data_IF_228932088246
#
_entry.id   IF_228932088246
#
_cell.length_a   1.000
_cell.length_b   1.000
_cell.length_c   1.000
_cell.angle_alpha   90.00
_cell.angle_beta   90.00
_cell.angle_gamma   90.00
#
_symmetry.space_group_name_H-M   'P 1'
#
loop_
_entity.id
_entity.type
_entity.pdbx_description
1 polymer ?
#
# COMPACT_ATOMS: atom_id res chain seq x y z
N UNK A 1 2.36 5.70 8.75
CA UNK A 1 3.57 6.67 8.47
C UNK A 1 2.56 7.53 7.05
N UNK A 2 2.19 8.41 6.33
CA UNK A 2 2.15 8.90 5.29
C UNK A 2 3.20 9.14 4.20
N UNK A 3 3.49 8.89 3.07
CA UNK A 3 3.79 9.28 2.08
C UNK A 3 3.28 9.97 0.65
N UNK A 4 3.45 11.34 0.46
CA UNK A 4 3.22 12.18 -0.60
C UNK A 4 4.19 11.85 -1.66
N UNK A 5 3.61 11.61 -2.75
CA UNK A 5 4.49 11.55 -4.25
C UNK A 5 4.47 12.69 -5.10
N UNK A 6 5.04 13.66 -5.67
CA UNK A 6 4.70 14.62 -6.30
C UNK A 6 4.75 14.53 -7.86
N UNK A 7 3.82 14.81 -8.40
CA UNK A 7 3.82 14.85 -9.72
C UNK A 7 4.87 14.68 -10.61
N UNK A 8 5.71 14.11 -11.95
CA UNK A 8 6.91 13.99 -12.12
C UNK A 8 7.78 13.71 -11.29
N UNK A 9 7.30 13.34 -9.61
CA UNK A 9 9.20 12.82 -8.90
C UNK A 9 8.51 11.21 -8.94
N UNK A 10 9.85 10.64 -8.92
CA UNK A 10 10.09 9.24 -8.67
C UNK A 10 10.15 9.02 -7.01
N UNK A 11 10.67 9.81 -6.17
CA UNK A 11 10.41 9.94 -4.78
C UNK A 11 9.66 10.34 -4.39
N UNK A 12 9.30 10.53 -2.62
CA UNK A 12 8.18 11.07 -2.19
C UNK A 12 9.32 11.32 -0.69
N UNK A 13 7.42 12.26 -0.25
CA UNK A 13 7.97 12.93 1.20
C UNK A 13 7.60 11.84 2.19
N UNK A 14 8.00 11.78 3.32
CA UNK A 14 7.11 10.91 4.62
C UNK A 14 6.81 11.50 5.54
N UNK A 15 6.14 11.35 6.29
CA UNK A 15 6.13 12.02 7.86
C UNK A 15 5.72 10.48 8.49
N UNK A 16 6.47 10.50 9.68
CA UNK A 16 5.72 9.24 10.76
C UNK A 16 5.12 9.96 11.44
N UNK A 17 3.77 9.37 12.25
CA UNK A 17 3.21 9.71 13.44
C UNK A 17 3.84 9.70 14.40
N UNK A 18 4.45 9.03 14.95
CA UNK A 18 5.60 9.00 16.03
C UNK A 18 6.63 10.29 16.21
N UNK A 19 6.93 10.74 15.44
CA UNK A 19 8.00 12.03 14.40
C UNK A 19 7.15 12.82 13.77
N UNK A 20 6.16 13.15 13.91
CA UNK A 20 5.20 13.87 13.27
C UNK A 20 5.75 15.76 12.86
N UNK A 21 6.65 16.17 12.95
CA UNK A 21 7.39 17.48 13.04
C UNK A 21 7.43 18.06 11.49
N UNK A 22 7.88 17.58 10.93
CA UNK A 22 7.94 17.45 9.48
C UNK A 22 8.22 16.18 8.62
N UNK A 23 7.91 16.70 7.08
CA UNK A 23 7.93 16.06 6.16
C UNK A 23 9.26 15.58 5.63
N UNK A 24 9.82 14.29 5.48
CA UNK A 24 11.35 14.26 5.26
C UNK A 24 11.33 13.94 3.89
N UNK A 25 12.83 13.76 3.41
CA UNK A 25 12.82 13.13 2.12
C UNK A 25 12.56 11.34 2.16
N UNK A 26 12.04 10.47 1.51
CA UNK A 26 11.83 9.68 1.05
C UNK A 26 13.08 9.05 0.48
N UNK A 27 13.57 8.19 1.29
CA UNK A 27 15.08 8.08 1.00
C UNK A 27 15.65 7.18 -0.45
N UNK A 28 14.45 6.75 -1.13
CA UNK A 28 14.88 6.51 -2.54
C UNK A 28 13.39 6.24 -3.41
N UNK A 29 13.68 6.35 -4.78
CA UNK A 29 12.34 6.03 -5.55
C UNK A 29 11.78 5.00 -5.48
N UNK A 30 10.41 5.30 -5.62
CA UNK A 30 9.18 4.70 -5.32
C UNK A 30 9.57 2.75 -6.12
N UNK A 31 10.08 3.39 -7.24
CA UNK A 31 10.26 2.02 -8.14
C UNK A 31 11.22 0.91 -7.28
N UNK A 32 12.13 1.56 -6.11
CA UNK A 32 13.23 0.30 -5.68
C UNK A 32 12.66 -0.09 -4.35
N UNK A 33 12.79 -1.58 -4.79
CA UNK A 33 12.65 -2.25 -3.60
C UNK A 33 12.91 -2.37 -2.22
N UNK A 34 13.94 -1.39 -2.25
CA UNK A 34 15.01 -1.18 -1.08
C UNK A 34 14.40 0.60 -0.62
N UNK A 35 14.47 -0.07 0.80
CA UNK A 35 14.74 1.39 1.73
C UNK A 35 13.79 2.69 1.28
N UNK A 36 12.44 1.61 1.15
CA UNK A 36 11.37 2.92 1.23
C UNK A 36 10.42 2.06 1.83
N UNK A 37 9.71 3.08 3.04
CA UNK A 37 9.04 2.51 3.95
C UNK A 37 7.91 1.15 3.41
N UNK A 38 7.30 1.50 2.61
CA UNK A 38 6.19 0.86 1.35
C UNK A 38 6.50 -0.35 0.90
N UNK A 39 7.42 -0.67 0.39
CA UNK A 39 8.25 -1.93 -0.08
C UNK A 39 8.21 -2.68 0.71
N UNK A 40 8.92 -2.39 1.62
CA UNK A 40 9.26 -3.09 2.64
C UNK A 40 8.21 -3.42 3.57
N UNK A 41 6.85 -2.57 3.74
CA UNK A 41 5.51 -3.45 4.35
C UNK A 41 4.85 -4.36 2.68
N UNK A 42 5.29 -4.26 2.07
CA UNK A 42 4.14 -5.30 0.79
C UNK A 42 5.43 -6.31 0.43
N UNK A 43 6.91 -6.45 1.04
CA UNK A 43 7.80 -7.42 0.96
C UNK A 43 7.12 -9.15 1.30
N UNK A 44 6.09 -8.94 2.41
CA UNK A 44 5.51 -9.72 3.12
C UNK A 44 4.47 -10.30 2.02
N UNK A 45 3.63 -9.34 1.27
CA UNK A 45 2.64 -9.58 0.18
C UNK A 45 3.33 -10.16 -1.22
N UNK A 46 4.64 -10.16 -1.35
CA UNK A 46 5.04 -10.39 -3.04
C UNK A 46 5.93 -11.99 -2.23
N UNK A 47 5.95 -12.15 -0.58
CA UNK A 47 6.90 -13.87 -0.39
C UNK A 47 5.76 -14.33 0.14
N UNK A 48 6.01 -15.42 -0.17
CA UNK A 48 4.94 -16.58 0.14
C UNK A 48 5.25 -17.52 1.55
N UNK A 49 5.11 -16.47 2.22
CA UNK A 49 4.97 -16.47 4.17
C UNK A 49 3.82 -16.95 4.54
N UNK A 50 4.14 -18.24 5.04
CA UNK A 50 2.84 -19.55 5.91
C UNK A 50 2.05 -18.23 6.54
N UNK A 51 2.51 -17.80 7.24
CA UNK A 51 2.15 -16.36 8.25
C UNK A 51 1.66 -15.69 7.78
N UNK A 52 1.78 -15.14 6.92
CA UNK A 52 0.88 -13.93 5.93
C UNK A 52 -0.37 -14.05 5.34
N UNK A 53 -1.47 -13.36 5.23
CA UNK A 53 -2.29 -13.18 4.69
C UNK A 53 -2.87 -11.67 4.18
N UNK A 54 -2.97 -11.66 2.96
CA UNK A 54 -3.79 -9.97 2.50
C UNK A 54 -5.02 -9.98 1.53
N UNK A 55 -5.51 -9.33 1.62
CA UNK A 55 -6.33 -8.47 0.27
C UNK A 55 -5.95 -7.05 -0.15
N UNK A 56 -5.72 -7.49 -1.04
CA UNK A 56 -5.47 -6.11 -2.24
C UNK A 56 -6.89 -6.01 -2.76
N UNK A 57 -7.24 -4.59 -2.59
CA UNK A 57 -8.45 -4.27 -3.97
C UNK A 57 -8.15 -2.82 -4.40
N UNK A 58 -8.34 -2.52 -5.46
CA UNK A 58 -8.24 -1.83 -6.33
C UNK A 58 -9.37 -1.33 -7.13
N UNK A 59 -9.41 0.12 -7.87
CA UNK A 59 -10.78 -0.06 -8.88
C UNK A 59 -10.36 -0.71 -10.42
N UNK A 60 -8.56 -0.12 -10.21
CA UNK A 60 -8.42 -0.07 -11.48
C UNK A 60 -7.00 -1.41 -10.97
N UNK A 61 -7.18 -2.45 -10.98
CA UNK A 61 -6.12 -3.46 -10.27
C UNK A 61 -4.81 -3.67 -11.66
N UNK A 62 -3.61 -4.20 -11.27
CA UNK A 62 -2.91 -4.21 -12.03
C UNK A 62 -3.42 -5.97 -13.21
N UNK A 63 -3.18 -5.40 -14.33
CA UNK A 63 -3.68 -6.76 -15.78
C UNK A 63 -5.20 -6.85 -15.30
N UNK A 64 -5.59 -5.73 -15.41
CA UNK A 64 -7.30 -6.36 -15.45
C UNK A 64 -7.85 -4.77 -15.97
N UNK A 65 -7.98 -4.95 -17.49
CA UNK A 65 -8.15 -3.92 -17.57
C UNK A 65 -10.08 -3.41 -17.90
N UNK A 66 -10.72 -1.95 -17.59
CA UNK A 66 -12.17 -2.08 -17.94
C UNK A 66 -13.07 -2.63 -16.71
N UNK A 67 -12.25 -2.35 -15.62
CA UNK A 67 -13.18 -2.92 -14.23
C UNK A 67 -14.41 -1.88 -13.84
N UNK A 68 -15.67 -2.52 -13.56
CA UNK A 68 -16.45 -1.91 -13.07
C UNK A 68 -16.92 -1.97 -11.78
N UNK A 69 -17.26 -0.57 -11.12
CA UNK A 69 -16.56 -0.80 -9.50
C UNK A 69 -17.95 0.13 -8.96
N UNK A 70 -18.17 0.10 -7.89
CA UNK A 70 -18.80 1.33 -7.11
C UNK A 70 -17.74 2.36 -6.31
N UNK A 71 -17.02 1.83 -6.17
CA UNK A 71 -15.93 2.37 -5.48
C UNK A 71 -14.79 2.85 -6.23
N UNK A 72 -13.73 3.87 -5.63
CA UNK A 72 -12.41 4.39 -5.83
C UNK A 72 -11.68 4.10 -4.99
N UNK A 73 -11.36 3.44 -4.34
CA UNK A 73 -10.88 2.73 -3.05
C UNK A 73 -9.77 1.88 -3.77
N UNK A 74 -8.41 1.76 -2.68
CA UNK A 74 -7.45 1.69 -3.37
C UNK A 74 -6.83 1.16 -2.14
N UNK A 75 -6.15 0.13 -1.78
CA UNK A 75 -5.39 -0.55 -0.30
C UNK A 75 -4.99 -1.81 -0.58
N UNK A 76 -4.12 -2.34 0.02
CA UNK A 76 -3.85 -3.42 0.88
C UNK A 76 -4.03 -3.90 2.46
N UNK A 77 -4.32 -4.59 2.93
CA UNK A 77 -4.40 -5.16 4.06
C UNK A 77 -3.44 -6.59 4.11
N UNK A 78 -2.40 -6.33 5.08
CA UNK A 78 -1.75 -7.64 4.99
C UNK A 78 -1.47 -7.79 6.49
N UNK A 79 -2.26 -9.34 7.72
CA UNK A 79 -2.26 -9.68 8.70
C UNK A 79 -0.88 -10.47 9.12
N UNK A 80 -0.62 -11.14 10.27
CA UNK A 80 -0.24 -11.94 10.58
C UNK A 80 -0.88 -12.60 10.99
N UNK A 81 -1.04 -14.19 10.83
CA UNK A 81 -1.31 -15.23 11.49
C UNK A 81 -1.02 -15.71 13.26
N UNK A 82 1.14 -15.06 12.90
CA UNK A 82 1.56 -15.53 14.55
C UNK A 82 1.74 -14.29 15.49
N UNK A 83 0.70 -13.02 14.86
CA UNK A 83 0.66 -12.01 16.02
C UNK A 83 -0.65 -11.43 15.89
N UNK A 84 -1.02 -10.67 17.10
CA UNK A 84 -2.85 -9.82 16.85
C UNK A 84 -2.18 -8.28 16.12
N UNK A 85 -1.46 -8.29 15.16
CA UNK A 85 -1.23 -6.87 14.43
C UNK A 85 -1.48 -7.49 12.81
N UNK A 86 -1.88 -6.65 12.39
CA UNK A 86 -1.86 -6.05 10.66
C UNK A 86 -1.47 -4.77 10.15
N UNK A 87 -1.36 -4.43 9.31
CA UNK A 87 -0.81 -3.17 8.48
C UNK A 87 -2.05 -3.00 7.03
N UNK A 88 -2.57 -1.81 7.03
CA UNK A 88 -3.56 -1.28 6.27
C UNK A 88 -3.09 -0.35 6.18
N UNK A 89 -2.85 -1.01 4.16
CA UNK A 89 -2.34 0.79 3.68
C UNK A 89 -3.82 1.10 2.48
N UNK A 90 -3.61 2.43 2.37
CA UNK A 90 -4.47 3.21 1.80
C UNK A 90 -3.80 3.65 0.71
N UNK A 91 -4.50 3.65 -0.64
CA UNK A 91 -3.38 4.32 -1.45
C UNK A 91 -4.36 4.87 -2.41
N UNK A 92 -3.72 5.63 -3.01
CA UNK A 92 -4.10 6.62 -4.92
C UNK A 92 -3.69 5.48 -6.46
N UNK A 93 -2.83 4.85 -5.83
CA UNK A 93 -2.12 4.25 -6.96
C UNK A 93 -2.84 3.00 -7.81
N UNK A 94 -3.29 3.20 -8.87
CA UNK A 94 -3.73 2.43 -9.90
C UNK A 94 -2.82 1.91 -10.70
N UNK A 95 -2.94 0.17 -10.61
CA UNK A 95 -1.91 -0.80 -10.85
C UNK A 95 -1.06 -1.28 -10.06
N UNK A 96 -1.38 -1.02 -8.68
CA UNK A 96 -0.88 -1.60 -7.69
C UNK A 96 -1.44 -2.08 -6.08
N UNK A 97 -1.22 -2.69 -5.71
CA UNK A 97 0.23 -3.66 -5.81
C UNK A 97 0.16 -4.18 -6.63
N UNK A 98 1.24 -5.36 -7.43
CA UNK A 98 1.04 -6.53 -8.09
C UNK A 98 1.07 -7.83 -7.25
N UNK A 99 -0.01 -8.37 -6.35
CA UNK A 99 0.36 -9.38 -5.80
C UNK A 99 0.83 -10.43 -6.50
N UNK A 100 1.47 -11.57 -5.59
CA UNK A 100 2.08 -12.49 -5.50
C UNK A 100 3.19 -12.79 -7.11
N UNK A 101 3.37 -11.74 -7.09
CA UNK A 101 4.97 -11.23 -7.97
C UNK A 101 5.82 -10.12 -7.34
N UNK A 102 6.87 -10.16 -7.97
CA UNK A 102 8.25 -9.26 -6.98
C UNK A 102 7.80 -7.65 -7.07
N UNK A 103 8.39 -7.13 -6.42
CA UNK A 103 7.45 -5.50 -6.09
C UNK A 103 7.60 -4.72 -7.29
N UNK A 104 6.34 -4.22 -7.83
CA UNK A 104 7.04 -3.74 -9.09
C UNK A 104 6.18 -1.93 -8.47
N UNK A 105 6.42 -0.90 -9.17
CA UNK A 105 5.77 0.10 -9.56
C UNK A 105 5.57 0.67 -10.45
N UNK A 106 4.56 0.89 -10.79
CA UNK A 106 3.83 1.21 -12.11
C UNK A 106 3.83 2.84 -12.56
N UNK A 107 4.91 2.40 -13.77
CA UNK A 107 5.76 3.67 -14.21
C UNK A 107 4.92 4.36 -14.77
N UNK A 108 3.86 4.67 -15.51
CA UNK A 108 2.88 5.65 -15.43
C UNK A 108 2.80 6.58 -15.00
N UNK A 109 2.60 5.86 -13.86
CA UNK A 109 2.23 6.93 -12.38
C UNK A 109 3.23 7.52 -11.69
N UNK A 110 4.42 7.59 -12.43
CA UNK A 110 5.80 8.37 -11.98
C UNK A 110 4.90 10.17 -12.70
N UNK A 111 4.41 10.28 -13.79
CA UNK A 111 3.57 11.63 -14.13
C UNK A 111 2.60 11.78 -13.14
N UNK A 112 2.14 11.30 -12.08
CA UNK A 112 0.64 11.80 -11.33
C UNK A 112 1.14 11.80 -9.57
N UNK A 113 0.86 12.73 -9.28
CA UNK A 113 0.92 12.61 -7.42
C UNK A 113 0.05 11.48 -6.69
N UNK A 114 0.60 11.07 -5.67
CA UNK A 114 0.07 9.68 -4.97
C UNK A 114 0.24 9.82 -3.88
N UNK A 115 -0.88 9.84 -3.00
CA UNK A 115 -0.70 9.55 -1.42
C UNK A 115 -1.03 8.07 -1.15
N UNK A 116 -0.04 7.95 -0.18
CA UNK A 116 -0.31 6.47 0.41
C UNK A 116 0.00 6.53 2.24
N UNK A 117 -1.60 5.80 2.41
CA UNK A 117 -1.28 5.78 4.46
C UNK A 117 -1.04 4.87 4.05
N UNK A 118 0.04 4.40 5.81
CA UNK A 118 0.09 3.15 6.44
C UNK A 118 -0.21 2.79 7.75
N UNK A 119 -1.35 2.56 7.94
CA UNK A 119 -1.63 2.53 9.89
C UNK A 119 -1.67 0.98 10.20
N UNK A 120 -1.06 0.65 11.29
CA UNK A 120 -1.26 -0.21 12.20
C UNK A 120 -2.56 -0.66 13.11
N UNK A 121 -3.03 -1.95 12.45
CA UNK A 121 -3.80 -2.08 13.42
C UNK A 121 -4.07 -3.50 13.65
N UNK A 122 -4.79 -3.79 14.65
CA UNK A 122 -5.13 -5.04 15.38
C UNK A 122 -5.86 -5.77 14.80
N UNK A 123 -5.44 -7.04 14.77
CA UNK A 123 -5.92 -8.64 13.95
C UNK A 123 -7.56 -8.42 13.94
N UNK A 124 -8.30 -8.02 15.44
CA UNK A 124 -9.50 -7.83 16.25
C UNK A 124 -10.29 -6.90 15.29
N UNK A 125 -9.58 -6.09 14.69
CA UNK A 125 -10.11 -4.98 14.22
C UNK A 125 -10.57 -5.14 12.33
N UNK A 126 -9.94 -6.35 11.57
CA UNK A 126 -10.55 -6.64 10.59
C UNK A 126 -11.65 -6.86 10.19
N UNK A 127 -12.53 -8.21 10.73
CA UNK A 127 -13.44 -8.22 10.94
C UNK A 127 -14.59 -6.73 10.73
N UNK A 128 -14.28 -5.84 11.51
CA UNK A 128 -15.34 -4.74 11.24
C UNK A 128 -14.99 -3.98 10.36
N UNK A 129 -13.43 -3.85 9.99
CA UNK A 129 -13.56 -3.29 8.67
C UNK A 129 -13.67 -4.45 7.54
N UNK A 130 -13.75 -5.41 7.55
CA UNK A 130 -14.38 -6.12 6.25
C UNK A 130 -15.87 -6.07 5.81
N UNK A 131 -16.78 -5.83 6.96
CA UNK A 131 -18.52 -5.32 6.55
C UNK A 131 -18.26 -4.24 5.81
N UNK A 132 -17.97 -3.51 5.60
CA UNK A 132 -17.92 -2.06 4.89
C UNK A 132 -17.39 -2.56 3.44
N UNK A 133 -16.65 -3.82 3.20
CA UNK A 133 -16.00 -4.29 1.86
C UNK A 133 -16.84 -4.76 0.80
N UNK A 134 -18.42 -5.48 1.54
CA UNK A 134 -19.27 -6.56 1.11
C UNK A 134 -20.25 -5.55 0.88
N UNK A 135 -20.33 -4.28 0.57
CA UNK A 135 -21.43 -3.32 0.48
C UNK A 135 -21.25 -2.70 -1.14
#
# INVERSE_FOLDING_TARGET
>A
AIVYKAPGQDTGKIIFATAARTWDDGAQPLSNVNQHSFAKTLEDVVRNQNNIKFLAYNNAPPGVPSMKTKSNSKGVIILSTAANSAAWIVHTVPGFPTARIPYSWPVAENARGHLLICLTISKSQINAIGLYFDN
#
